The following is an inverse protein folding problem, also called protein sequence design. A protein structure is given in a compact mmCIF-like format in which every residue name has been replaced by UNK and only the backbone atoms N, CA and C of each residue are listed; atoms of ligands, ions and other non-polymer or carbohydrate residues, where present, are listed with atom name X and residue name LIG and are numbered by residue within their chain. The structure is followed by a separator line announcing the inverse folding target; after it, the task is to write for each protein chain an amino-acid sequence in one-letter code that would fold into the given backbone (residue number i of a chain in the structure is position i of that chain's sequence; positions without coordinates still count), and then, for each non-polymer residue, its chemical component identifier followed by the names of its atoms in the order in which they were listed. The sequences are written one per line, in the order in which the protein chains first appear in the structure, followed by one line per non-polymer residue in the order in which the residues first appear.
data_IF_029127252732
#
_entry.id   IF_029127252732
#
_cell.length_a   1.000
_cell.length_b   1.000
_cell.length_c   1.000
_cell.angle_alpha   90.00
_cell.angle_beta   90.00
_cell.angle_gamma   90.00
#
_symmetry.space_group_name_H-M   'P 1'
#
loop_
_entity.id
_entity.type
_entity.pdbx_description
1 polymer ?
#
# COMPACT_ATOMS: atom_id res chain seq x y z
N UNK A 1 30.01 -7.84 36.97
CA UNK A 1 30.07 -9.14 36.82
C UNK A 1 28.43 -9.69 36.22
N UNK A 2 28.29 -10.63 34.82
CA UNK A 2 27.35 -11.07 34.30
C UNK A 2 27.33 -10.79 33.02
N UNK A 3 28.23 -10.99 32.01
CA UNK A 3 28.23 -11.69 31.00
C UNK A 3 27.71 -13.36 30.79
N UNK A 4 26.52 -13.11 29.83
CA UNK A 4 27.18 -14.63 29.20
C UNK A 4 25.70 -14.94 28.41
N UNK A 5 25.34 -14.84 26.84
CA UNK A 5 24.22 -15.50 26.70
C UNK A 5 24.09 -15.25 24.40
N UNK A 6 25.27 -14.87 24.24
CA UNK A 6 24.91 -15.10 22.53
C UNK A 6 26.35 -15.57 22.05
N UNK A 7 26.55 -16.70 21.89
CA UNK A 7 27.71 -17.07 21.31
C UNK A 7 27.96 -17.70 20.45
N UNK A 8 29.02 -16.57 19.08
CA UNK A 8 29.60 -16.84 18.45
C UNK A 8 30.16 -17.97 17.39
N UNK A 9 29.72 -18.41 16.75
CA UNK A 9 30.02 -19.86 15.56
C UNK A 9 30.78 -19.95 14.44
N UNK A 10 32.03 -19.72 14.83
CA UNK A 10 32.95 -19.84 13.41
C UNK A 10 32.78 -20.38 12.35
N UNK A 11 33.48 -19.61 11.59
CA UNK A 11 33.48 -20.26 9.66
C UNK A 11 34.73 -21.25 9.78
N UNK A 12 34.32 -22.03 9.21
CA UNK A 12 35.26 -23.23 8.48
C UNK A 12 35.20 -23.29 7.01
N UNK A 13 36.96 -23.60 6.67
CA UNK A 13 36.99 -23.56 4.86
C UNK A 13 36.65 -25.07 4.54
N UNK A 14 36.10 -25.02 3.50
CA UNK A 14 35.84 -26.45 3.14
C UNK A 14 37.46 -27.04 2.10
N UNK A 15 37.75 -28.19 2.96
CA UNK A 15 38.59 -29.53 2.21
C UNK A 15 38.34 -30.46 1.79
N UNK A 16 38.34 -30.85 0.31
CA UNK A 16 37.92 -32.05 -0.30
C UNK A 16 38.27 -33.16 0.35
N UNK A 17 37.61 -34.14 1.19
CA UNK A 17 37.40 -35.61 1.61
C UNK A 17 36.73 -36.01 1.53
N UNK A 18 36.12 -37.57 0.43
CA UNK A 18 35.12 -37.87 -0.05
C UNK A 18 34.33 -38.81 1.32
N UNK A 19 35.48 -39.17 2.04
CA UNK A 19 35.59 -40.25 3.43
C UNK A 19 34.47 -39.77 4.78
N UNK A 20 34.08 -38.26 4.40
CA UNK A 20 33.70 -37.60 5.26
C UNK A 20 32.28 -37.40 5.06
N UNK A 21 31.97 -37.81 3.91
CA UNK A 21 30.50 -37.69 3.73
C UNK A 21 29.65 -38.00 4.56
N UNK A 22 29.43 -39.31 4.72
CA UNK A 22 28.73 -40.34 5.48
C UNK A 22 28.61 -39.89 6.91
N UNK A 23 29.29 -39.02 7.48
CA UNK A 23 29.07 -38.88 8.98
C UNK A 23 28.81 -37.38 9.36
N UNK A 24 29.10 -36.79 7.95
CA UNK A 24 28.23 -35.17 8.29
C UNK A 24 26.90 -35.39 7.81
N UNK A 25 25.89 -36.27 6.87
CA UNK A 25 24.46 -36.39 6.55
C UNK A 25 24.38 -36.61 8.02
N UNK A 26 24.78 -37.22 9.06
CA UNK A 26 24.19 -37.98 10.39
C UNK A 26 24.14 -37.35 11.49
N UNK A 27 24.97 -36.07 11.31
CA UNK A 27 25.06 -34.73 12.36
C UNK A 27 24.05 -34.00 11.80
N UNK A 28 23.82 -33.54 10.13
CA UNK A 28 22.98 -32.35 10.20
C UNK A 28 20.95 -33.12 10.12
N UNK A 29 21.11 -34.49 10.26
CA UNK A 29 20.09 -35.36 10.87
C UNK A 29 19.38 -34.61 12.36
N UNK A 30 20.61 -34.95 13.16
CA UNK A 30 20.18 -34.88 14.42
C UNK A 30 19.95 -33.20 14.79
N UNK A 31 20.87 -32.02 14.47
CA UNK A 31 20.56 -30.47 14.28
C UNK A 31 19.31 -30.71 13.68
N UNK A 32 19.00 -31.35 12.63
CA UNK A 32 17.49 -30.76 12.29
C UNK A 32 16.64 -31.47 12.85
N UNK A 33 16.65 -32.45 13.87
CA UNK A 33 15.81 -33.15 14.81
C UNK A 33 15.60 -31.95 16.08
N UNK A 34 16.53 -31.56 16.49
CA UNK A 34 17.10 -30.84 17.73
C UNK A 34 16.35 -29.15 17.76
N UNK A 35 16.02 -28.48 16.10
CA UNK A 35 15.17 -27.37 15.94
C UNK A 35 13.91 -28.05 16.09
N UNK A 36 12.91 -28.59 15.62
CA UNK A 36 11.45 -29.34 15.73
C UNK A 36 11.09 -28.97 17.21
N UNK A 37 11.71 -29.05 17.89
CA UNK A 37 11.00 -28.79 19.42
C UNK A 37 10.95 -27.38 19.75
N UNK A 38 11.97 -26.75 19.53
CA UNK A 38 11.73 -24.80 19.29
C UNK A 38 10.83 -24.37 18.58
N UNK A 39 10.74 -24.98 17.80
CA UNK A 39 9.88 -24.73 16.52
C UNK A 39 8.08 -25.16 17.15
N UNK A 40 8.00 -26.13 17.94
CA UNK A 40 6.75 -26.52 18.29
C UNK A 40 6.82 -25.66 19.79
N UNK A 41 7.19 -25.51 20.40
CA UNK A 41 7.54 -24.51 21.65
C UNK A 41 7.11 -23.00 21.29
N UNK A 42 7.59 -22.60 20.32
CA UNK A 42 7.19 -21.13 19.73
C UNK A 42 5.89 -21.56 19.53
N UNK A 43 5.60 -22.29 18.84
CA UNK A 43 3.72 -22.72 18.44
C UNK A 43 2.97 -22.55 19.57
N UNK A 44 2.88 -23.21 20.75
CA UNK A 44 2.81 -23.59 21.79
C UNK A 44 2.76 -22.15 22.40
N UNK A 45 3.50 -21.56 22.28
CA UNK A 45 3.34 -20.13 23.06
C UNK A 45 2.48 -19.28 22.42
N UNK A 46 2.65 -19.13 21.09
CA UNK A 46 1.57 -18.55 20.46
C UNK A 46 0.24 -18.51 20.51
N UNK A 47 0.02 -20.00 20.78
CA UNK A 47 -1.24 -20.51 20.67
C UNK A 47 -1.73 -20.01 22.37
N UNK A 48 -0.65 -19.67 23.69
CA UNK A 48 -1.31 -19.49 24.65
C UNK A 48 -1.32 -17.69 24.59
N UNK A 49 -0.37 -16.96 23.87
CA UNK A 49 -0.70 -15.68 23.76
C UNK A 49 -2.41 -15.24 23.35
N UNK A 50 -2.76 -15.96 22.23
CA UNK A 50 -4.05 -15.38 21.52
C UNK A 50 -4.94 -15.92 22.56
N UNK A 51 -4.71 -16.43 23.85
CA UNK A 51 -5.91 -16.72 25.08
C UNK A 51 -6.05 -16.22 26.15
N UNK A 52 -5.13 -15.04 25.82
CA UNK A 52 -4.49 -14.43 26.92
C UNK A 52 -5.81 -13.02 26.93
N UNK A 53 -6.66 -12.63 27.80
CA UNK A 53 -7.64 -11.44 27.73
C UNK A 53 -7.36 -10.40 27.44
N UNK A 54 -7.86 -9.30 26.64
CA UNK A 54 -6.75 -8.10 26.75
C UNK A 54 -7.28 -7.21 28.26
N UNK A 55 -8.15 -7.65 28.88
CA UNK A 55 -7.98 -6.96 30.11
C UNK A 55 -6.83 -7.10 31.03
N UNK A 56 -6.43 -8.46 31.05
CA UNK A 56 -4.74 -8.65 31.67
C UNK A 56 -3.68 -8.17 31.26
N UNK A 57 -3.57 -7.68 30.25
CA UNK A 57 -2.32 -7.18 29.53
C UNK A 57 -2.57 -5.72 29.37
N UNK A 58 -3.18 -5.01 28.95
CA UNK A 58 -3.62 -3.63 29.01
C UNK A 58 -3.69 -3.21 29.89
N UNK A 59 -2.62 -3.31 31.42
CA UNK A 59 -2.88 -2.60 32.32
C UNK A 59 -2.39 -0.92 32.88
N UNK A 60 -1.16 -0.45 31.82
CA UNK A 60 -1.07 0.92 31.56
C UNK A 60 -1.55 1.45 30.32
N UNK A 61 -0.75 3.03 30.48
CA UNK A 61 -1.25 3.69 29.54
C UNK A 61 -0.20 3.34 27.91
N UNK A 62 1.12 2.38 28.34
CA UNK A 62 1.81 1.76 27.53
C UNK A 62 1.65 0.77 26.62
N UNK A 63 1.03 -0.12 27.60
CA UNK A 63 0.49 -1.18 26.85
C UNK A 63 -0.96 -1.23 26.46
N UNK A 64 -1.63 -0.22 26.28
CA UNK A 64 -2.54 0.25 25.39
C UNK A 64 -2.33 0.74 24.47
N UNK A 65 -1.40 1.78 24.41
CA UNK A 65 -0.77 2.48 23.37
C UNK A 65 -0.01 1.05 22.32
N UNK A 66 0.82 0.25 22.87
CA UNK A 66 1.23 -1.17 22.17
C UNK A 66 0.61 -1.70 21.47
N UNK A 67 -0.70 -1.80 22.43
CA UNK A 67 -1.60 -2.82 21.06
C UNK A 67 -2.45 -2.01 20.18
N UNK A 68 -2.91 -0.54 20.39
CA UNK A 68 -3.15 0.34 19.38
C UNK A 68 -2.47 0.53 18.28
N UNK A 69 -1.02 0.54 18.49
CA UNK A 69 0.07 0.52 17.16
C UNK A 69 -0.34 -0.98 16.68
N UNK A 70 0.11 -2.39 17.21
CA UNK A 70 -0.16 -3.45 16.39
C UNK A 70 -1.39 -3.81 15.44
N UNK A 71 -2.61 -3.15 16.33
CA UNK A 71 -4.07 -3.06 15.85
C UNK A 71 -3.72 -1.92 14.49
N UNK A 72 -3.36 -1.56 14.19
CA UNK A 72 -3.11 -0.05 13.20
C UNK A 72 -1.92 -0.37 12.22
N UNK A 73 -0.77 -1.29 12.64
CA UNK A 73 -0.23 -1.98 11.80
C UNK A 73 -0.86 -2.89 10.92
N UNK A 74 -1.66 -4.17 11.59
CA UNK A 74 -2.76 -5.31 10.67
C UNK A 74 -3.72 -4.68 9.93
N UNK A 75 -4.31 -3.50 10.52
CA UNK A 75 -5.05 -3.00 9.57
C UNK A 75 -4.20 -2.10 8.14
N UNK A 76 -3.18 -1.44 8.36
CA UNK A 76 -2.56 -0.57 7.37
C UNK A 76 -2.24 -1.86 6.14
N UNK A 77 -1.82 -3.27 6.77
CA UNK A 77 -1.41 -4.13 5.58
C UNK A 77 -2.48 -4.80 5.16
N UNK A 78 -3.78 -4.92 5.43
CA UNK A 78 -4.87 -5.28 4.89
C UNK A 78 -5.45 -4.57 4.11
N UNK A 79 -5.40 -3.16 4.04
CA UNK A 79 -6.05 -2.53 3.43
C UNK A 79 -5.06 -2.34 2.27
N UNK A 80 -3.59 -2.62 2.53
CA UNK A 80 -2.78 -2.70 1.37
C UNK A 80 -2.67 -3.90 0.50
N UNK A 81 -3.30 -4.75 1.26
CA UNK A 81 -3.60 -6.67 1.02
C UNK A 81 -2.26 -6.83 0.64
N UNK A 82 -1.38 -6.54 1.62
CA UNK A 82 -0.18 -6.94 1.98
C UNK A 82 -0.47 -8.22 2.82
N UNK A 83 0.22 -9.83 2.46
CA UNK A 83 0.31 -10.61 3.42
C UNK A 83 1.27 -10.51 4.06
N UNK A 84 0.90 -11.17 5.28
CA UNK A 84 2.01 -11.02 6.48
C UNK A 84 1.96 -12.10 7.20
N UNK A 85 3.35 -12.62 8.22
CA UNK A 85 3.28 -13.10 9.02
C UNK A 85 3.18 -12.82 10.69
N UNK A 86 1.89 -12.31 11.27
CA UNK A 86 1.97 -12.18 13.25
C UNK A 86 3.21 -12.31 13.50
N UNK A 87 3.00 -14.08 13.82
CA UNK A 87 4.11 -14.50 14.63
C UNK A 87 5.73 -13.92 14.28
N UNK A 88 5.97 -14.10 13.12
CA UNK A 88 7.08 -13.94 12.86
C UNK A 88 7.61 -11.95 12.88
N UNK A 89 6.18 -11.09 12.60
CA UNK A 89 6.78 -9.52 12.64
C UNK A 89 6.89 -9.70 14.38
N UNK A 90 6.29 -10.40 15.21
CA UNK A 90 6.15 -10.15 16.67
C UNK A 90 7.43 -10.35 17.27
N UNK A 91 8.00 -11.57 16.85
CA UNK A 91 9.50 -12.00 17.13
C UNK A 91 10.73 -11.14 16.64
N UNK A 92 10.48 -10.75 15.88
CA UNK A 92 11.31 -9.39 14.91
C UNK A 92 11.41 -8.16 16.24
N UNK A 93 10.00 -8.02 16.23
CA UNK A 93 10.15 -6.67 17.38
C UNK A 93 10.22 -7.11 18.74
N UNK A 94 10.44 -8.01 19.59
CA UNK A 94 10.71 -8.39 20.30
C UNK A 94 12.39 -8.72 20.68
N UNK A 95 12.88 -8.51 19.46
CA UNK A 95 14.35 -9.66 19.33
C UNK A 95 15.18 -8.26 19.23
N UNK A 96 14.13 -7.13 18.28
CA UNK A 96 14.99 -5.93 18.46
C UNK A 96 14.86 -4.70 19.71
N UNK A 97 13.77 -5.05 20.49
CA UNK A 97 13.55 -4.40 21.64
C UNK A 97 14.51 -4.90 22.97
N UNK A 98 15.13 -5.69 22.78
CA UNK A 98 15.89 -6.42 23.76
C UNK A 98 17.24 -6.81 22.94
N UNK A 99 17.67 -5.72 22.29
CA UNK A 99 18.85 -5.52 21.87
C UNK A 99 19.65 -6.63 21.01
N UNK A 100 18.71 -7.82 20.94
CA UNK A 100 19.31 -9.05 20.12
C UNK A 100 19.41 -8.74 18.66
N UNK A 101 20.38 -9.65 18.24
CA UNK A 101 20.98 -9.57 16.27
C UNK A 101 19.55 -10.20 15.96
N UNK A 102 19.36 -9.47 14.97
CA UNK A 102 18.19 -9.56 13.79
C UNK A 102 18.59 -10.90 13.20
N UNK A 103 17.90 -11.28 12.56
CA UNK A 103 18.52 -13.03 12.06
C UNK A 103 18.86 -12.51 10.47
N UNK A 104 18.19 -11.14 10.18
CA UNK A 104 18.51 -10.68 9.17
C UNK A 104 19.37 -9.56 8.85
N UNK A 105 20.71 -9.26 8.56
CA UNK A 105 21.44 -8.56 8.63
C UNK A 105 20.91 -6.71 7.79
N UNK A 106 20.95 -5.66 8.27
CA UNK A 106 20.67 -4.49 8.13
C UNK A 106 19.97 -4.39 6.39
N UNK A 107 21.26 -5.26 5.58
CA UNK A 107 21.56 -4.93 4.32
C UNK A 107 20.52 -5.71 3.28
N UNK A 108 19.85 -7.16 4.19
CA UNK A 108 19.14 -7.81 3.65
C UNK A 108 17.50 -7.51 4.40
N UNK A 109 17.46 -6.87 5.62
CA UNK A 109 16.36 -5.89 6.07
C UNK A 109 15.87 -5.19 4.68
N UNK A 110 16.91 -4.27 4.03
CA UNK A 110 16.48 -3.25 2.75
C UNK A 110 16.17 -3.72 1.49
N UNK A 111 16.68 -4.94 1.43
CA UNK A 111 16.84 -5.99 0.00
C UNK A 111 14.81 -6.36 0.44
N UNK A 112 14.79 -6.50 1.58
CA UNK A 112 13.39 -7.51 1.59
C UNK A 112 12.21 -6.41 1.36
N UNK A 113 12.49 -5.28 2.09
CA UNK A 113 11.80 -4.16 2.04
C UNK A 113 11.46 -3.47 0.75
N UNK A 114 12.66 -3.11 -0.20
CA UNK A 114 12.80 -2.69 -1.31
C UNK A 114 11.76 -3.91 -2.40
N UNK A 115 11.92 -5.23 -2.13
CA UNK A 115 11.29 -6.07 -2.53
C UNK A 115 9.68 -6.16 -2.49
N UNK A 116 9.13 -5.51 -1.39
CA UNK A 116 7.76 -5.57 -1.33
C UNK A 116 7.32 -4.41 -1.64
N UNK A 117 7.87 -3.11 -1.25
CA UNK A 117 7.72 -1.89 -1.97
C UNK A 117 7.47 -2.15 -3.42
N UNK A 118 8.17 -2.66 -4.34
CA UNK A 118 8.25 -2.92 -5.67
C UNK A 118 6.66 -3.94 -6.43
N UNK A 119 6.30 -5.02 -5.33
CA UNK A 119 5.73 -5.44 -5.38
C UNK A 119 4.27 -4.92 -5.64
N UNK A 120 4.33 -4.04 -4.53
CA UNK A 120 2.95 -2.96 -4.31
C UNK A 120 2.71 -1.81 -5.11
N UNK A 121 3.79 -1.55 -5.59
CA UNK A 121 4.07 -0.58 -6.94
C UNK A 121 3.81 -0.61 -8.09
N UNK A 122 4.14 -1.94 -8.06
CA UNK A 122 3.33 -3.17 -9.35
C UNK A 122 1.73 -3.35 -9.09
N UNK A 123 1.15 -3.17 -8.38
CA UNK A 123 0.11 -3.83 -8.07
C UNK A 123 -1.15 -2.47 -8.16
N UNK A 124 -0.56 -1.41 -7.73
CA UNK A 124 -1.14 -0.08 -7.98
C UNK A 124 -1.22 0.31 -9.24
N UNK A 125 0.20 0.20 -10.31
CA UNK A 125 0.21 0.30 -11.49
C UNK A 125 -0.92 -0.39 -12.15
N UNK A 126 -1.15 -2.00 -12.01
CA UNK A 126 -1.98 -2.36 -12.52
C UNK A 126 -3.45 -2.11 -12.10
N UNK A 127 -3.70 -1.90 -11.02
CA UNK A 127 -4.87 -1.46 -10.98
C UNK A 127 -5.39 -0.41 -11.04
N UNK A 128 -4.31 0.79 -11.22
CA UNK A 128 -4.41 1.89 -11.93
C UNK A 128 -4.73 2.01 -13.34
N UNK A 129 -4.03 0.86 -14.16
CA UNK A 129 -4.11 0.63 -15.74
C UNK A 129 -5.27 0.23 -15.65
N UNK A 130 -6.26 -0.66 -15.28
CA UNK A 130 -7.49 -1.00 -15.13
C UNK A 130 -8.25 -0.26 -15.32
N UNK A 131 -8.09 0.67 -14.03
CA UNK A 131 -8.60 2.12 -13.78
C UNK A 131 -8.77 3.22 -14.84
N UNK A 132 -7.81 3.29 -15.71
CA UNK A 132 -7.73 4.18 -16.74
C UNK A 132 -8.39 3.81 -18.18
N UNK A 133 -7.89 2.51 -18.43
CA UNK A 133 -8.70 1.95 -19.15
C UNK A 133 -9.93 1.73 -19.70
N UNK A 134 -10.36 1.24 -18.10
CA UNK A 134 -12.34 1.57 -18.06
C UNK A 134 -12.99 2.77 -17.99
N UNK A 135 -12.20 3.88 -17.25
CA UNK A 135 -12.71 5.12 -17.55
C UNK A 135 -12.41 5.59 -18.94
N UNK A 136 -11.56 5.52 -19.71
CA UNK A 136 -11.47 5.44 -21.40
C UNK A 136 -12.52 5.28 -22.11
N UNK A 137 -12.79 3.97 -21.42
CA UNK A 137 -13.52 3.16 -22.92
C UNK A 137 -14.83 3.54 -22.51
N UNK A 138 -15.19 4.34 -21.02
CA UNK A 138 -16.67 4.66 -20.33
C UNK A 138 -16.50 6.16 -21.07
N UNK A 139 -15.66 6.90 -21.15
CA UNK A 139 -15.58 8.05 -21.65
C UNK A 139 -15.97 8.01 -23.50
N UNK A 140 -15.47 7.15 -24.00
CA UNK A 140 -15.64 6.59 -25.58
C UNK A 140 -16.53 6.33 -25.77
N UNK A 141 -17.25 5.49 -24.79
CA UNK A 141 -18.81 5.22 -24.89
C UNK A 141 -19.84 5.90 -25.13
N UNK A 142 -19.76 7.27 -23.82
CA UNK A 142 -20.67 8.52 -23.14
C UNK A 142 -19.96 9.40 -24.52
N UNK A 143 -19.21 9.84 -24.89
CA UNK A 143 -19.02 10.55 -25.97
C UNK A 143 -19.59 10.05 -27.62
N UNK A 144 -19.75 8.58 -27.36
CA UNK A 144 -20.30 8.62 -28.95
C UNK A 144 -21.82 8.74 -29.12
N UNK A 145 -22.48 8.08 -27.76
CA UNK A 145 -23.73 8.43 -27.29
C UNK A 145 -24.39 9.63 -26.95
N UNK A 146 -23.22 10.55 -27.00
CA UNK A 146 -23.99 12.19 -26.29
C UNK A 146 -23.89 13.02 -27.21
N UNK A 147 -22.90 12.13 -27.98
CA UNK A 147 -22.93 13.34 -30.15
C UNK A 147 -24.18 13.28 -30.26
N UNK A 148 -25.32 12.18 -30.39
CA UNK A 148 -26.49 11.94 -31.03
C UNK A 148 -27.94 12.72 -30.16
N UNK A 149 -27.60 13.20 -29.31
CA UNK A 149 -28.28 13.55 -28.32
C UNK A 149 -29.33 15.16 -28.75
N UNK A 150 -29.94 15.61 -29.05
CA UNK A 150 -30.78 16.67 -29.43
C UNK A 150 -29.54 18.24 -28.68
N UNK A 151 -29.64 19.07 -29.95
CA UNK A 151 -28.93 19.76 -29.21
C UNK A 151 -27.23 19.85 -28.75
N UNK A 152 -26.49 19.09 -29.04
CA UNK A 152 -25.32 18.79 -28.90
C UNK A 152 -24.43 19.32 -30.38
N UNK A 153 -23.95 19.73 -29.87
CA UNK A 153 -22.88 20.12 -31.60
C UNK A 153 -21.71 19.84 -30.79
N UNK A 154 -20.28 19.26 -31.57
CA UNK A 154 -18.90 18.69 -31.93
C UNK A 154 -18.01 20.01 -32.29
N UNK A 155 -16.86 19.91 -32.07
CA UNK A 155 -15.67 20.63 -32.56
C UNK A 155 -15.06 19.60 -33.54
N UNK A 156 -14.05 20.00 -33.98
CA UNK A 156 -13.14 19.66 -34.88
C UNK A 156 -12.15 18.64 -33.89
N UNK A 157 -11.86 18.95 -32.55
CA UNK A 157 -11.15 18.47 -31.49
C UNK A 157 -11.83 17.52 -30.79
N UNK A 158 -13.22 17.25 -31.16
CA UNK A 158 -13.94 16.33 -30.29
C UNK A 158 -14.60 16.89 -29.39
N UNK A 159 -14.25 17.91 -28.78
CA UNK A 159 -15.09 18.78 -28.01
C UNK A 159 -16.47 18.60 -28.48
N UNK A 160 -17.24 17.98 -27.51
CA UNK A 160 -19.04 18.06 -27.46
C UNK A 160 -19.03 19.19 -26.40
N UNK A 161 -20.80 19.74 -26.89
CA UNK A 161 -21.34 21.25 -26.18
C UNK A 161 -22.28 21.35 -26.64
N UNK A 162 -23.77 21.44 -25.58
CA UNK A 162 -25.13 21.99 -25.89
C UNK A 162 -25.44 23.51 -25.41
N UNK A 163 -25.63 24.47 -26.29
CA UNK A 163 -25.97 25.56 -25.74
C UNK A 163 -27.32 25.76 -24.95
N UNK A 164 -27.76 25.84 -23.94
CA UNK A 164 -28.92 26.02 -23.44
C UNK A 164 -29.46 27.18 -22.99
N UNK A 165 -28.32 27.97 -23.28
CA UNK A 165 -29.52 29.60 -23.62
C UNK A 165 -28.45 30.16 -23.77
N UNK A 166 -28.73 31.09 -25.03
CA UNK A 166 -27.63 32.11 -25.90
C UNK A 166 -27.37 33.38 -24.99
N UNK A 167 -26.44 33.95 -25.29
CA UNK A 167 -25.97 34.85 -24.59
C UNK A 167 -25.78 36.06 -25.53
N UNK A 168 -25.61 37.45 -25.19
CA UNK A 168 -25.56 38.38 -26.15
C UNK A 168 -24.18 39.10 -25.20
N UNK A 169 -23.54 39.51 -26.38
CA UNK A 169 -22.12 40.15 -26.33
C UNK A 169 -20.80 39.72 -27.04
N UNK A 170 -19.83 40.34 -26.87
CA UNK A 170 -18.45 40.22 -27.61
C UNK A 170 -18.26 38.31 -27.16
N UNK A 171 -17.76 37.85 -27.95
CA UNK A 171 -17.01 36.26 -27.67
C UNK A 171 -15.85 36.94 -27.11
N UNK A 172 -15.42 35.87 -26.02
CA UNK A 172 -14.10 35.78 -24.97
C UNK A 172 -12.90 35.42 -26.54
N UNK A 173 -11.89 36.16 -26.04
CA UNK A 173 -11.03 36.16 -27.51
C UNK A 173 -9.51 34.99 -25.80
N UNK A 174 -8.58 34.81 -27.25
CA UNK A 174 -7.80 33.60 -26.11
C UNK A 174 -7.09 34.36 -24.99
N UNK A 175 -6.75 35.63 -24.74
CA UNK A 175 -5.80 36.68 -23.97
C UNK A 175 -7.48 37.04 -22.85
N UNK A 176 -8.70 37.03 -22.56
CA UNK A 176 -9.77 36.90 -22.12
C UNK A 176 -9.50 36.52 -20.71
N UNK A 177 -9.69 37.39 -19.89
CA UNK A 177 -10.31 36.78 -18.29
C UNK A 177 -11.64 36.29 -18.30
N UNK A 178 -12.45 35.31 -18.03
CA UNK A 178 -13.76 35.37 -18.00
C UNK A 178 -14.03 34.78 -16.55
N UNK A 179 -14.93 35.20 -16.08
CA UNK A 179 -16.33 35.05 -14.86
C UNK A 179 -17.08 34.20 -15.32
N UNK A 180 -17.12 33.15 -14.54
CA UNK A 180 -17.66 32.51 -14.83
C UNK A 180 -18.98 31.72 -13.21
N UNK A 181 -19.50 31.06 -13.21
CA UNK A 181 -20.30 29.99 -12.32
C UNK A 181 -19.94 28.47 -13.62
N UNK A 182 -19.99 27.33 -12.58
CA UNK A 182 -20.00 26.10 -13.28
C UNK A 182 -20.28 24.80 -12.10
N UNK A 183 -20.19 23.80 -12.62
CA UNK A 183 -20.43 22.62 -12.18
C UNK A 183 -19.30 21.26 -13.14
N UNK A 184 -18.90 20.66 -12.57
CA UNK A 184 -17.93 19.43 -12.74
C UNK A 184 -18.37 18.96 -12.49
N UNK A 185 -18.71 17.23 -12.74
CA UNK A 185 -19.17 16.53 -12.54
C UNK A 185 -18.80 15.07 -13.19
N UNK A 186 -18.17 13.82 -12.56
CA UNK A 186 -17.60 12.92 -13.19
C UNK A 186 -19.24 12.17 -14.03
N UNK A 187 -18.97 11.00 -15.08
CA UNK A 187 -20.47 10.52 -15.41
C UNK A 187 -21.05 9.86 -15.01
N UNK A 188 -20.61 9.20 -13.61
CA UNK A 188 -21.53 8.96 -12.63
C UNK A 188 -22.07 10.00 -11.81
N UNK A 189 -22.14 11.06 -12.37
CA UNK A 189 -23.07 12.55 -11.79
C UNK A 189 -21.99 12.61 -10.35
N UNK A 190 -21.25 12.19 -9.84
CA UNK A 190 -20.44 12.94 -8.67
C UNK A 190 -19.74 14.26 -8.87
N UNK A 191 -20.15 15.39 -8.30
CA UNK A 191 -19.70 16.44 -7.96
C UNK A 191 -18.20 16.55 -7.78
N UNK A 192 -17.32 16.98 -8.65
CA UNK A 192 -15.63 16.90 -8.12
C UNK A 192 -15.28 18.55 -8.14
N UNK A 193 -16.46 19.15 -8.35
CA UNK A 193 -15.92 20.85 -8.24
C UNK A 193 -17.12 22.00 -8.37
N UNK A 194 -17.55 22.60 -7.90
CA UNK A 194 -18.80 23.29 -7.90
C UNK A 194 -18.21 24.81 -7.61
N UNK A 195 -18.78 25.65 -8.56
CA UNK A 195 -18.35 27.36 -7.67
C UNK A 195 -20.25 27.62 -6.92
N UNK A 196 -21.02 27.22 -7.63
CA UNK A 196 -22.19 27.28 -6.77
C UNK A 196 -22.06 26.80 -5.52
N UNK A 197 -21.62 25.46 -4.79
CA UNK A 197 -21.59 25.04 -3.28
C UNK A 197 -20.60 26.26 -2.86
N UNK A 198 -19.50 27.16 -3.66
CA UNK A 198 -18.98 27.93 -2.86
C UNK A 198 -19.85 29.53 -2.86
N UNK A 199 -20.77 29.52 -3.19
CA UNK A 199 -21.88 30.92 -3.82
C UNK A 199 -20.95 31.70 -4.26
N UNK A 200 -20.19 31.84 -5.00
CA UNK A 200 -19.64 32.82 -5.74
C UNK A 200 -18.77 32.45 -7.08
N UNK A 201 -19.41 32.93 -7.59
CA UNK A 201 -18.34 33.09 -9.39
C UNK A 201 -16.89 32.81 -9.44
N UNK A 202 -15.99 32.65 -9.89
CA UNK A 202 -14.61 32.26 -10.73
C UNK A 202 -14.07 32.93 -11.65
N UNK A 203 -13.10 34.04 -11.44
CA UNK A 203 -12.20 34.30 -13.04
C UNK A 203 -11.40 33.41 -13.15
N UNK A 204 -11.53 32.86 -14.71
CA UNK A 204 -10.10 32.50 -15.09
C UNK A 204 -9.27 32.92 -15.91
N UNK A 205 -7.88 33.59 -16.52
CA UNK A 205 -7.61 33.87 -17.78
C UNK A 205 -7.76 32.76 -18.76
N UNK A 206 -8.65 32.46 -20.04
CA UNK A 206 -8.65 31.37 -20.80
C UNK A 206 -8.02 31.08 -21.31
N UNK A 207 -6.61 31.28 -21.22
CA UNK A 207 -5.39 30.73 -21.89
C UNK A 207 -4.78 29.79 -20.44
N UNK A 208 -5.52 29.84 -19.86
CA UNK A 208 -5.01 29.44 -18.21
C UNK A 208 -5.82 27.76 -17.40
N UNK A 209 -6.09 27.47 -18.80
CA UNK A 209 -7.12 26.42 -18.41
C UNK A 209 -7.36 25.27 -19.02
N UNK A 210 -7.81 23.96 -18.53
CA UNK A 210 -7.40 22.39 -19.34
C UNK A 210 -8.63 22.66 -20.63
#
# INVERSE_FOLDING_TARGET
MKENGCHQGMFFTFAKNKKMMKKTVLISLILMFMAMPAITLAQKQAKKLIKIKPEKVLLTRADSASYALGVDIVRTMQLRGINFNPEVLAVAIMRESHGCDTVLSDEQVINYLNALQEDLNKKDKEAQAMEIQKNKQQGIQYLAENKNKPGIKQTESGLQYKIIREGEGTHPTEKSTVRVHYRGTFLNGEVFDSSYDRGESIEFPLDGVI
#
